data_IF_161122698476
#
_entry.id   IF_161122698476
#
_cell.length_a   1.000
_cell.length_b   1.000
_cell.length_c   1.000
_cell.angle_alpha   90.00
_cell.angle_beta   90.00
_cell.angle_gamma   90.00
#
_symmetry.space_group_name_H-M   'P 1'
#
loop_
_entity.id
_entity.type
_entity.pdbx_description
1 polymer ?
#
# COMPACT_ATOMS: atom_id res chain seq x y z
N UNK A 1 0.94 5.34 14.77
CA UNK A 1 1.96 5.26 15.95
C UNK A 1 1.33 4.42 16.55
N UNK A 2 1.98 3.75 17.87
CA UNK A 2 1.73 2.84 18.94
C UNK A 2 1.59 1.15 18.03
N UNK A 3 1.05 0.56 18.86
CA UNK A 3 1.13 -0.86 18.83
C UNK A 3 1.03 -1.24 17.24
N UNK A 4 0.04 -0.45 16.65
CA UNK A 4 -0.29 -0.91 15.37
C UNK A 4 0.77 -0.15 14.02
N UNK A 5 1.06 0.41 14.23
CA UNK A 5 2.48 0.85 13.77
C UNK A 5 3.47 0.06 12.83
N UNK A 6 3.45 -0.05 11.43
CA UNK A 6 4.60 -0.77 10.84
C UNK A 6 5.97 -0.77 11.21
N UNK A 7 6.87 -1.05 11.70
CA UNK A 7 7.99 -0.61 12.31
C UNK A 7 9.28 -0.76 11.10
N UNK A 8 8.86 -1.48 9.75
CA UNK A 8 10.32 -0.81 8.77
C UNK A 8 9.64 0.27 8.35
N UNK A 9 8.54 0.76 8.04
CA UNK A 9 8.38 1.99 7.25
C UNK A 9 8.93 3.15 8.51
N UNK A 10 8.40 2.78 9.76
CA UNK A 10 8.84 3.90 10.96
C UNK A 10 10.44 3.98 10.77
N UNK A 11 11.35 2.35 10.74
CA UNK A 11 12.72 3.16 10.92
C UNK A 11 13.33 3.29 9.42
N UNK A 12 12.48 2.89 8.73
CA UNK A 12 12.74 3.46 6.92
C UNK A 12 12.71 5.16 6.96
N UNK A 13 11.50 6.01 7.98
CA UNK A 13 11.38 7.15 7.76
C UNK A 13 12.47 7.84 8.70
N UNK A 14 12.33 7.30 9.86
CA UNK A 14 12.76 8.27 11.32
C UNK A 14 14.02 7.48 11.22
N UNK A 15 14.50 6.44 11.22
CA UNK A 15 15.35 5.96 11.87
C UNK A 15 15.30 4.68 13.25
N UNK A 16 16.27 3.87 13.15
CA UNK A 16 16.22 2.91 14.28
C UNK A 16 15.29 3.79 15.88
N UNK A 17 15.30 4.71 16.21
CA UNK A 17 15.17 5.43 17.39
C UNK A 17 14.43 6.98 17.55
N UNK A 18 13.61 6.79 16.61
CA UNK A 18 12.59 7.95 16.70
C UNK A 18 12.35 8.21 17.84
N UNK A 19 12.24 9.42 18.44
CA UNK A 19 11.69 10.44 19.69
C UNK A 19 9.96 10.24 19.47
N UNK A 20 9.38 10.32 20.24
CA UNK A 20 8.12 10.32 20.91
C UNK A 20 7.29 11.51 19.90
N UNK A 21 8.05 13.09 19.44
CA UNK A 21 7.29 13.57 19.00
C UNK A 21 7.50 13.65 17.36
N UNK A 22 8.23 12.97 17.20
CA UNK A 22 8.63 12.58 15.51
C UNK A 22 7.36 11.49 15.22
N UNK A 23 7.34 10.24 16.02
CA UNK A 23 6.05 9.98 15.96
C UNK A 23 5.33 10.27 15.85
N UNK A 24 4.74 11.19 16.65
CA UNK A 24 3.32 12.15 16.83
C UNK A 24 2.91 12.97 15.44
N UNK A 25 4.30 13.84 15.00
CA UNK A 25 4.30 14.17 13.84
C UNK A 25 3.85 13.27 12.61
N UNK A 26 4.11 12.15 12.63
CA UNK A 26 4.32 11.25 11.40
C UNK A 26 2.63 10.83 11.89
N UNK A 27 2.34 10.72 12.45
CA UNK A 27 1.02 9.94 12.45
C UNK A 27 -0.08 11.18 11.86
N UNK A 28 -0.44 10.37 10.78
CA UNK A 28 -1.24 11.45 9.74
C UNK A 28 -2.94 11.35 10.24
N UNK A 29 -3.00 10.58 11.10
CA UNK A 29 -4.81 10.87 12.04
C UNK A 29 -4.48 12.00 12.63
N UNK A 30 -3.48 12.34 13.28
CA UNK A 30 -2.96 13.48 14.29
C UNK A 30 -3.40 14.97 13.45
N UNK A 31 -3.17 15.33 11.98
CA UNK A 31 -3.28 16.22 11.50
C UNK A 31 -4.45 16.15 10.03
N UNK A 32 -5.45 15.45 10.32
CA UNK A 32 -6.89 15.72 10.01
C UNK A 32 -7.37 17.01 10.36
N UNK A 33 -7.81 17.75 9.47
CA UNK A 33 -8.55 18.79 9.81
C UNK A 33 -9.71 19.29 8.73
N UNK A 34 -10.43 20.40 8.88
CA UNK A 34 -11.54 20.43 8.66
C UNK A 34 -11.02 20.78 6.84
N UNK A 35 -10.01 21.15 6.92
CA UNK A 35 -9.46 21.55 5.51
C UNK A 35 -8.90 20.02 4.61
N UNK A 36 -8.72 19.49 4.98
CA UNK A 36 -8.18 17.78 4.79
C UNK A 36 -9.25 17.69 3.60
N UNK A 37 -8.29 17.21 2.67
CA UNK A 37 -9.35 16.85 1.30
C UNK A 37 -10.48 15.71 1.35
N UNK A 38 -11.51 14.88 0.32
CA UNK A 38 -11.96 14.35 0.51
C UNK A 38 -11.13 12.77 0.37
N UNK A 39 -11.23 11.88 1.73
CA UNK A 39 -10.85 10.74 1.24
C UNK A 39 -11.50 10.05 1.47
N UNK A 40 -10.78 8.93 -0.02
CA UNK A 40 -11.25 7.29 -0.10
C UNK A 40 -10.32 6.72 0.72
N UNK A 41 -10.50 5.61 1.70
CA UNK A 41 -10.16 4.99 1.96
C UNK A 41 -10.30 3.35 2.07
N UNK A 42 -9.33 2.36 1.51
CA UNK A 42 -9.89 0.67 1.54
C UNK A 42 -8.45 0.34 2.53
N UNK A 43 -9.23 -1.04 3.11
CA UNK A 43 -8.17 -1.82 3.84
C UNK A 43 -8.67 -3.47 3.81
N UNK A 44 -7.70 -4.13 3.75
CA UNK A 44 -8.32 -5.70 4.28
C UNK A 44 -8.26 -5.90 6.05
N UNK A 45 -9.04 -6.41 6.56
CA UNK A 45 -9.22 -7.28 7.91
C UNK A 45 -8.20 -8.23 8.21
N UNK A 46 -7.12 -8.90 7.25
CA UNK A 46 -6.51 -9.37 7.35
C UNK A 46 -4.93 -9.57 6.75
N UNK A 47 -4.98 -8.15 6.67
CA UNK A 47 -3.19 -7.23 6.43
C UNK A 47 -2.45 -7.91 7.68
N UNK A 48 -2.07 -8.19 7.52
CA UNK A 48 -0.55 -8.55 8.52
C UNK A 48 0.46 -7.66 8.91
N UNK A 49 0.93 -7.03 7.72
CA UNK A 49 1.39 -6.01 7.16
C UNK A 49 1.66 -4.62 7.87
N UNK A 50 0.29 -3.83 7.23
CA UNK A 50 -0.31 -2.78 8.12
C UNK A 50 -1.82 -2.95 8.60
N UNK A 51 -1.81 -3.53 10.18
CA UNK A 51 -3.30 -3.47 10.64
C UNK A 51 -4.03 -2.55 10.37
N UNK A 52 -5.30 -3.17 10.25
CA UNK A 52 -6.58 -2.47 9.77
C UNK A 52 -7.30 -1.23 10.85
N UNK A 53 -6.47 -1.38 11.85
CA UNK A 53 -6.34 -0.35 12.94
C UNK A 53 -5.96 0.75 12.77
N UNK A 54 -5.11 0.97 11.53
CA UNK A 54 -4.44 2.36 11.01
C UNK A 54 -5.72 2.96 10.25
N UNK A 55 -6.06 1.75 9.49
CA UNK A 55 -7.05 2.75 8.30
C UNK A 55 -8.74 3.26 9.26
N UNK A 56 -8.56 2.55 10.64
CA UNK A 56 -9.99 3.17 11.34
C UNK A 56 -9.28 4.31 12.02
N UNK A 57 -8.13 4.68 12.37
CA UNK A 57 -7.83 5.35 13.55
C UNK A 57 -7.34 7.09 12.23
N UNK A 58 -7.63 6.83 11.38
CA UNK A 58 -7.72 7.68 10.70
C UNK A 58 -9.08 8.25 9.96
N UNK A 59 -9.45 7.34 9.50
CA UNK A 59 -11.28 7.24 9.20
C UNK A 59 -12.16 8.22 10.46
N UNK A 60 -11.19 8.02 11.52
CA UNK A 60 -12.07 8.36 13.17
C UNK A 60 -11.78 9.68 12.83
N UNK A 61 -10.16 10.00 12.81
CA UNK A 61 -10.03 11.38 12.84
C UNK A 61 -10.55 12.28 11.54
N UNK A 62 -11.08 11.53 10.44
CA UNK A 62 -11.96 12.11 9.24
C UNK A 62 -13.58 12.42 9.37
N UNK A 63 -14.14 11.27 10.43
CA UNK A 63 -15.28 11.90 11.27
C UNK A 63 -15.13 12.99 12.13
N UNK A 64 -13.98 12.89 12.97
CA UNK A 64 -14.09 14.03 14.30
C UNK A 64 -13.81 15.49 13.51
N UNK A 65 -13.12 15.78 12.42
CA UNK A 65 -12.78 16.95 11.64
C UNK A 65 -13.95 17.05 11.28
N UNK A 66 -15.13 16.77 10.78
CA UNK A 66 -15.86 16.62 9.72
C UNK A 66 -15.15 16.77 8.08
N UNK A 67 -14.25 15.91 7.72
CA UNK A 67 -13.51 15.75 6.46
C UNK A 67 -14.70 14.65 5.55
N UNK A 68 -15.11 14.79 4.36
CA UNK A 68 -15.76 14.09 3.61
C UNK A 68 -14.63 12.74 3.63
N UNK A 69 -15.52 11.61 3.93
CA UNK A 69 -15.05 10.54 3.70
C UNK A 69 -15.57 9.25 3.12
N UNK A 70 -15.10 8.34 2.19
CA UNK A 70 -15.37 7.16 2.50
C UNK A 70 -14.57 6.08 2.75
N UNK A 71 -14.83 5.09 3.80
CA UNK A 71 -14.26 3.70 4.03
C UNK A 71 -14.89 2.60 3.96
N UNK A 72 -13.60 1.92 3.42
CA UNK A 72 -14.21 0.28 2.54
C UNK A 72 -13.45 -0.70 3.63
N UNK A 73 -13.70 -1.56 4.45
CA UNK A 73 -13.49 -2.40 4.94
C UNK A 73 -13.43 -3.84 4.02
N UNK A 74 -12.55 -4.94 3.90
CA UNK A 74 -12.87 -5.95 3.20
C UNK A 74 -12.31 -6.84 4.16
N UNK A 75 -12.99 -8.13 3.88
CA UNK A 75 -13.09 -9.18 4.99
C UNK A 75 -11.73 -9.89 4.93
N UNK A 76 -10.98 -10.33 3.81
CA UNK A 76 -9.88 -10.81 3.91
C UNK A 76 -8.97 -10.22 2.29
N UNK A 77 -7.46 -10.74 2.42
CA UNK A 77 -6.57 -9.71 1.60
C UNK A 77 -5.34 -9.99 2.66
N UNK A 78 -4.06 -10.13 1.70
CA UNK A 78 -2.98 -9.68 2.07
C UNK A 78 -2.64 -8.23 1.75
N UNK A 79 -1.35 -7.90 2.12
CA UNK A 79 -1.14 -6.10 1.86
C UNK A 79 -0.32 -6.40 0.73
N UNK A 80 -1.03 -4.74 0.38
CA UNK A 80 -0.07 -4.53 -0.89
C UNK A 80 -1.17 -5.25 -2.34
N UNK A 81 -2.48 -5.80 -2.05
CA UNK A 81 -3.04 -6.21 -3.15
C UNK A 81 -3.47 -5.44 -4.24
N UNK A 82 -3.10 -4.36 -4.49
CA UNK A 82 -3.42 -3.24 -5.22
C UNK A 82 -4.75 -2.89 -6.46
N UNK A 83 -4.87 -3.39 -7.56
CA UNK A 83 -5.80 -3.54 -8.01
C UNK A 83 -7.03 -5.07 -8.03
N UNK A 84 -6.50 -6.38 -7.42
CA UNK A 84 -6.55 -7.08 -6.67
C UNK A 84 -6.99 -8.13 -7.77
N UNK A 85 -6.58 -8.24 -9.46
CA UNK A 85 -6.79 -9.00 -10.41
C UNK A 85 -5.89 -10.14 -10.40
N UNK A 86 -6.50 -11.03 -11.27
CA UNK A 86 -5.42 -12.18 -11.73
C UNK A 86 -5.21 -11.83 -12.43
N UNK A 87 -4.91 -10.93 -13.30
CA UNK A 87 -3.16 -10.28 -13.45
C UNK A 87 -2.45 -10.02 -12.47
N UNK A 88 -2.77 -9.48 -11.87
CA UNK A 88 -1.93 -8.91 -10.49
C UNK A 88 -1.50 -10.10 -9.32
N UNK A 89 -2.08 -11.12 -9.29
CA UNK A 89 -1.99 -12.65 -8.60
C UNK A 89 -0.81 -13.56 -9.50
N UNK A 90 -1.28 -12.98 -10.62
CA UNK A 90 -0.14 -13.86 -11.79
C UNK A 90 1.36 -13.14 -11.77
N UNK A 91 1.48 -11.84 -11.28
CA UNK A 91 2.33 -10.85 -11.42
C UNK A 91 2.74 -10.43 -12.88
N UNK A 92 1.61 -10.99 -14.01
CA UNK A 92 1.71 -10.24 -14.98
C UNK A 92 1.60 -8.96 -15.32
N UNK A 93 2.45 -8.09 -15.17
CA UNK A 93 2.25 -6.37 -14.81
C UNK A 93 2.41 -5.91 -16.51
N UNK A 94 2.23 -6.73 -17.63
CA UNK A 94 2.31 -6.56 -19.08
C UNK A 94 2.68 -5.75 -19.99
N UNK A 95 3.85 -5.48 -18.60
CA UNK A 95 5.10 -4.52 -19.91
C UNK A 95 6.39 -4.53 -19.32
N UNK A 96 6.96 -5.42 -20.12
CA UNK A 96 8.53 -5.30 -19.58
C UNK A 96 9.46 -4.22 -18.75
N UNK A 97 8.97 -3.17 -18.95
CA UNK A 97 9.53 -1.78 -19.11
C UNK A 97 9.84 -1.94 -17.12
N UNK A 98 8.92 -1.92 -16.92
CA UNK A 98 9.35 -2.25 -15.26
C UNK A 98 9.93 -2.73 -14.25
N UNK A 99 10.12 -4.24 -14.94
CA UNK A 99 10.47 -5.05 -14.02
C UNK A 99 12.39 -5.12 -14.52
N UNK A 100 12.14 -4.60 -16.52
CA UNK A 100 13.76 -3.90 -16.67
C UNK A 100 14.28 -2.63 -15.73
N UNK A 101 13.44 -1.68 -15.74
CA UNK A 101 14.07 -0.41 -14.86
C UNK A 101 14.11 -1.42 -13.52
N UNK A 102 13.50 -2.31 -13.14
CA UNK A 102 13.93 -3.13 -11.68
C UNK A 102 15.57 -3.45 -11.74
N UNK A 103 15.59 -4.21 -12.69
CA UNK A 103 17.11 -4.96 -12.87
C UNK A 103 17.82 -3.71 -13.26
N UNK A 104 17.72 -2.92 -13.84
CA UNK A 104 19.00 -1.75 -14.33
C UNK A 104 19.19 -1.29 -12.83
N UNK A 105 18.35 -0.90 -12.02
CA UNK A 105 18.81 -0.39 -10.56
C UNK A 105 18.95 -1.44 -9.61
N UNK A 106 18.85 -2.50 -9.98
CA UNK A 106 19.01 -3.56 -9.31
C UNK A 106 21.10 -3.63 -9.64
N UNK A 107 21.30 -3.95 -10.98
CA UNK A 107 22.54 -4.08 -11.53
C UNK A 107 23.98 -2.77 -10.49
N UNK A 108 22.88 -1.54 -10.81
CA UNK A 108 23.75 -0.49 -10.39
C UNK A 108 23.71 -0.02 -9.21
N UNK A 109 22.93 -1.22 -8.49
CA UNK A 109 23.97 -1.31 -6.75
C UNK A 109 24.89 -2.41 -6.97
N UNK A 110 24.57 -3.08 -7.35
CA UNK A 110 25.77 -4.35 -7.45
C UNK A 110 26.88 -4.34 -7.86
N UNK A 111 26.99 -3.15 -9.38
CA UNK A 111 27.99 -2.79 -9.80
C UNK A 111 29.02 -1.41 -8.74
N UNK A 112 28.32 -1.07 -7.76
CA UNK A 112 28.98 -0.10 -6.89
C UNK A 112 28.64 1.27 -7.75
N UNK A 113 27.62 1.38 -8.41
CA UNK A 113 27.25 2.85 -9.01
C UNK A 113 26.45 3.57 -7.89
N UNK A 114 26.22 2.99 -7.02
CA UNK A 114 25.47 3.51 -5.49
C UNK A 114 25.69 3.43 -4.48
N UNK A 115 25.53 3.79 -3.64
CA UNK A 115 25.91 3.83 -2.25
C UNK A 115 25.18 2.90 -1.39
N UNK A 116 24.68 2.14 -1.91
CA UNK A 116 23.92 1.08 -1.56
C UNK A 116 24.46 -0.30 -1.47
N UNK A 117 24.71 -1.27 -0.35
CA UNK A 117 25.68 -2.31 -0.80
C UNK A 117 25.24 -3.42 -1.41
N UNK A 118 26.02 -3.93 -2.58
CA UNK A 118 26.05 -5.41 -3.31
C UNK A 118 24.62 -6.20 -3.13
N UNK A 119 24.77 -6.41 -2.01
CA UNK A 119 24.05 -7.53 -1.28
C UNK A 119 21.75 -6.75 -1.90
N UNK A 120 21.98 -5.45 -1.16
CA UNK A 120 20.98 -5.39 -1.62
C UNK A 120 19.86 -5.08 -3.07
N UNK A 121 20.89 -4.99 -3.99
CA UNK A 121 20.95 -5.13 -5.53
C UNK A 121 20.18 -6.62 -5.63
N UNK A 122 21.20 -7.63 -4.83
CA UNK A 122 20.97 -9.06 -5.45
C UNK A 122 19.54 -9.38 -4.90
N UNK A 123 18.84 -8.94 -3.53
CA UNK A 123 17.69 -9.49 -2.84
C UNK A 123 17.10 -8.34 -4.05
N UNK A 124 17.03 -7.05 -4.31
CA UNK A 124 15.93 -6.82 -5.49
C UNK A 124 15.71 -7.69 -6.12
N UNK A 125 16.58 -7.97 -7.32
CA UNK A 125 16.73 -9.17 -8.33
C UNK A 125 15.91 -11.00 -7.60
N UNK A 126 15.74 -11.02 -6.10
CA UNK A 126 15.11 -12.14 -6.00
C UNK A 126 13.87 -11.75 -5.71
N UNK A 127 13.89 -10.85 -4.93
CA UNK A 127 11.88 -9.84 -4.25
C UNK A 127 11.40 -10.08 -6.06
N UNK A 128 11.87 -9.90 -7.06
CA UNK A 128 11.42 -9.44 -8.42
C UNK A 128 11.43 -10.73 -8.93
N UNK A 129 11.80 -11.57 -8.48
CA UNK A 129 11.97 -12.78 -9.54
C UNK A 129 13.04 -12.50 -10.80
N UNK A 130 13.96 -11.70 -10.92
CA UNK A 130 14.63 -11.36 -12.10
C UNK A 130 16.12 -12.25 -11.51
N UNK A 131 16.65 -12.89 -10.57
CA UNK A 131 17.60 -13.78 -10.76
C UNK A 131 17.89 -14.83 -11.74
N UNK A 132 16.64 -15.11 -12.23
CA UNK A 132 16.89 -16.24 -12.76
C UNK A 132 15.93 -17.72 -12.28
N UNK A 133 16.18 -17.19 -10.88
CA UNK A 133 15.56 -18.41 -9.92
C UNK A 133 13.83 -18.53 -10.62
N UNK A 134 12.94 -19.40 -10.54
CA UNK A 134 11.44 -19.54 -10.55
C UNK A 134 11.18 -19.11 -9.44
N UNK A 135 11.17 -17.92 -8.95
CA UNK A 135 10.35 -17.40 -7.97
C UNK A 135 8.88 -17.25 -7.47
N UNK A 136 8.14 -18.26 -7.42
CA UNK A 136 7.17 -18.34 -7.26
C UNK A 136 7.06 -17.99 -5.64
N UNK A 137 6.72 -16.61 -5.18
CA UNK A 137 6.86 -15.24 -4.50
C UNK A 137 5.62 -16.57 -2.86
N UNK A 138 4.65 -16.96 -3.66
CA UNK A 138 3.72 -17.73 -2.70
C UNK A 138 3.34 -19.07 -3.55
N UNK A 139 3.33 -19.75 -2.52
CA UNK A 139 3.07 -21.28 -2.19
C UNK A 139 1.61 -21.63 -3.12
N UNK A 140 1.66 -22.57 -3.91
CA UNK A 140 0.25 -22.53 -4.33
C UNK A 140 -1.02 -22.62 -3.53
N UNK A 141 -1.35 -22.78 -2.10
CA UNK A 141 -2.06 -22.68 -1.54
C UNK A 141 -2.56 -21.60 -1.04
N UNK A 142 -0.97 -20.98 -0.60
CA UNK A 142 -1.72 -19.20 -0.74
C UNK A 142 -2.07 -18.49 -1.54
N UNK A 143 -1.64 -18.92 -2.85
CA UNK A 143 -1.86 -17.95 -3.85
C UNK A 143 -3.88 -18.56 -4.73
N UNK A 144 -4.13 -19.46 -4.00
CA UNK A 144 -6.04 -20.02 -3.85
C UNK A 144 -6.59 -19.36 -2.73
N UNK A 145 -5.91 -18.96 -1.31
CA UNK A 145 -6.40 -18.26 -0.58
C UNK A 145 -6.61 -16.85 -0.65
N UNK A 146 -5.66 -16.26 -1.41
CA UNK A 146 -5.97 -14.80 -2.26
C UNK A 146 -6.55 -15.02 -3.04
N UNK A 147 -6.61 -15.19 -4.25
CA UNK A 147 -7.98 -16.01 -5.21
C UNK A 147 -8.68 -15.87 -4.54
N UNK A 148 -9.32 -16.57 -3.49
CA UNK A 148 -10.72 -16.29 -2.99
C UNK A 148 -11.44 -14.93 -3.03
N UNK A 149 -10.14 -14.02 -2.09
CA UNK A 149 -10.52 -12.85 -1.72
C UNK A 149 -10.61 -11.54 -3.15
N UNK A 150 -10.07 -11.94 -4.38
CA UNK A 150 -9.67 -11.11 -5.29
C UNK A 150 -11.40 -10.34 -5.90
N UNK A 151 -12.19 -11.53 -6.10
CA UNK A 151 -13.70 -11.06 -6.04
C UNK A 151 -14.36 -9.93 -4.97
N UNK A 152 -13.80 -9.65 -4.28
CA UNK A 152 -14.35 -8.74 -2.39
C UNK A 152 -13.55 -7.55 -3.44
N UNK A 153 -11.86 -7.84 -2.69
CA UNK A 153 -11.44 -6.48 -2.92
C UNK A 153 -11.26 -5.58 -4.52
N UNK A 154 -11.17 -6.88 -5.20
CA UNK A 154 -11.26 -5.87 -6.28
C UNK A 154 -12.25 -5.12 -7.13
N UNK A 155 -13.01 -4.94 -6.05
CA UNK A 155 -14.77 -4.11 -6.36
C UNK A 155 -14.22 -2.47 -6.21
N UNK A 156 -13.22 -2.00 -5.28
CA UNK A 156 -12.32 -1.13 -4.83
C UNK A 156 -12.23 -0.05 -5.68
N UNK A 157 -11.91 0.12 -6.99
CA UNK A 157 -11.33 0.94 -7.70
C UNK A 157 -12.93 1.40 -8.55
N UNK A 158 -13.92 0.52 -8.31
CA UNK A 158 -15.10 0.93 -8.73
C UNK A 158 -15.51 1.65 -8.32
N UNK A 159 -15.63 1.22 -6.14
CA UNK A 159 -16.09 2.30 -5.52
C UNK A 159 -15.61 3.57 -5.59
N UNK A 160 -14.29 3.66 -6.12
CA UNK A 160 -13.38 5.08 -5.84
C UNK A 160 -14.08 5.62 -7.02
N UNK A 161 -14.12 4.90 -8.00
CA UNK A 161 -14.20 6.36 -9.18
C UNK A 161 -15.98 6.54 -9.22
N UNK A 162 -17.01 5.69 -9.16
CA UNK A 162 -18.34 6.48 -8.08
C UNK A 162 -18.44 7.42 -7.44
N UNK A 163 -17.40 7.31 -6.35
CA UNK A 163 -17.32 7.98 -4.95
C UNK A 163 -16.81 9.48 -5.73
N UNK A 164 -16.06 9.25 -6.57
CA UNK A 164 -14.98 10.45 -6.75
C UNK A 164 -15.79 10.97 -7.67
N UNK A 165 -16.72 10.85 -8.40
CA UNK A 165 -17.72 11.11 -9.07
C UNK A 165 -18.72 11.83 -8.70
N UNK A 166 -19.27 11.54 -7.82
CA UNK A 166 -20.29 12.33 -6.44
C UNK A 166 -19.18 13.34 -6.38
N UNK A 167 -18.31 13.05 -5.88
CA UNK A 167 -18.21 14.41 -5.03
C UNK A 167 -17.42 15.61 -5.99
N UNK A 168 -16.96 14.99 -7.47
CA UNK A 168 -16.96 16.40 -8.53
C UNK A 168 -18.22 16.92 -8.44
N UNK A 169 -19.26 16.34 -8.97
CA UNK A 169 -20.98 16.60 -9.00
C UNK A 169 -21.83 18.08 -7.90
N UNK A 170 -21.11 17.67 -6.60
CA UNK A 170 -20.86 18.21 -5.47
C UNK A 170 -20.32 19.83 -5.30
N UNK A 171 -18.79 19.62 -5.75
CA UNK A 171 -18.10 21.02 -5.81
C UNK A 171 -18.60 21.45 -7.15
N UNK A 172 -18.74 21.77 -8.30
CA UNK A 172 -19.72 21.55 -9.25
C UNK A 172 -21.06 22.83 -9.20
N UNK A 173 -21.75 21.61 -8.18
CA UNK A 173 -23.10 22.85 -7.63
C UNK A 173 -22.42 23.63 -6.27
N UNK A 174 -21.60 23.63 -6.13
CA UNK A 174 -21.28 24.93 -5.19
C UNK A 174 -20.34 26.36 -5.97
N UNK A 175 -20.11 26.31 -6.65
CA UNK A 175 -19.70 27.15 -8.02
C UNK A 175 -20.70 27.62 -8.43
#
# INVERSE_FOLDING_TARGET
TGEYAHRDSVTALLGENPGEDELAYMSLEHHVTADTPPCFIWQTVTDATVPVENSYAFAKACRKAGTVFAHHVFSGGIHGMSIATETWLARDFGVPYTLEQIRLLADAIISGASKYPPEQGRQILEDFGLDGQKNEKWEPEMKEQIRQTLGEVGIWPRLAEEWLAKIWREEEKRK
#
